data_IF_859310248413
#
_entry.id   IF_859310248413
#
_cell.length_a   1.000
_cell.length_b   1.000
_cell.length_c   1.000
_cell.angle_alpha   90.00
_cell.angle_beta   90.00
_cell.angle_gamma   90.00
#
_symmetry.space_group_name_H-M   'P 1'
#
loop_
_entity.id
_entity.type
_entity.pdbx_description
1 polymer ?
#
# COMPACT_ATOMS: atom_id res chain seq x y z
N UNK A 1 14.57 -4.74 -44.90
CA UNK A 1 12.75 -5.14 -45.27
C UNK A 1 12.91 -6.63 -44.13
N UNK A 2 12.57 -5.92 -43.09
CA UNK A 2 11.40 -7.17 -42.69
C UNK A 2 9.83 -6.46 -43.32
N UNK A 3 8.95 -7.88 -43.87
CA UNK A 3 7.56 -7.34 -44.04
C UNK A 3 6.82 -6.97 -43.20
N UNK A 4 5.39 -6.59 -43.47
CA UNK A 4 4.51 -5.97 -42.76
C UNK A 4 3.97 -6.91 -41.59
N UNK A 5 4.38 -8.48 -41.91
CA UNK A 5 4.02 -10.03 -41.61
C UNK A 5 4.92 -10.39 -40.66
N UNK A 6 5.95 -9.78 -40.20
CA UNK A 6 6.75 -10.05 -39.27
C UNK A 6 6.88 -8.86 -37.67
N UNK A 7 6.36 -7.79 -37.96
CA UNK A 7 5.81 -6.92 -37.34
C UNK A 7 4.51 -7.49 -36.65
N UNK A 8 3.31 -7.93 -37.24
CA UNK A 8 1.88 -8.37 -37.20
C UNK A 8 2.09 -9.97 -36.43
N UNK A 9 3.65 -10.65 -37.11
CA UNK A 9 3.68 -11.85 -35.81
C UNK A 9 4.16 -11.45 -34.45
N UNK A 10 5.18 -10.26 -34.51
CA UNK A 10 5.59 -9.57 -33.07
C UNK A 10 4.96 -9.39 -31.95
N UNK A 11 4.04 -8.48 -32.68
CA UNK A 11 2.81 -7.78 -32.15
C UNK A 11 1.55 -9.07 -31.32
N UNK A 12 1.38 -10.13 -32.34
CA UNK A 12 0.40 -11.51 -31.83
C UNK A 12 1.32 -12.35 -30.76
N UNK A 13 2.92 -11.95 -30.72
CA UNK A 13 3.36 -12.84 -29.45
C UNK A 13 3.35 -11.77 -28.35
N UNK A 14 3.22 -10.28 -28.46
CA UNK A 14 3.33 -9.38 -27.36
C UNK A 14 1.89 -9.72 -26.66
N UNK A 15 0.78 -9.51 -27.78
CA UNK A 15 -0.55 -9.49 -26.81
C UNK A 15 -1.01 -10.56 -26.39
N UNK A 16 -0.53 -11.95 -26.73
CA UNK A 16 -0.98 -13.38 -26.41
C UNK A 16 0.20 -13.55 -24.87
N UNK A 17 1.65 -13.07 -24.86
CA UNK A 17 2.45 -12.98 -23.73
C UNK A 17 1.84 -12.56 -22.61
N UNK A 18 1.56 -11.06 -22.92
CA UNK A 18 0.85 -9.36 -21.95
C UNK A 18 -0.18 -10.12 -21.53
N UNK A 19 -1.06 -10.58 -21.95
CA UNK A 19 -2.64 -10.31 -22.65
C UNK A 19 -3.38 -9.03 -22.19
N UNK A 20 -2.15 -7.85 -23.40
CA UNK A 20 -2.39 -6.77 -23.55
C UNK A 20 -3.61 -6.36 -24.74
N UNK A 21 -4.24 -5.64 -24.94
CA UNK A 21 -5.04 -5.42 -26.40
C UNK A 21 -3.75 -4.23 -27.06
N UNK A 22 -3.43 -4.27 -27.96
CA UNK A 22 -2.56 -3.95 -29.27
C UNK A 22 -2.70 -3.62 -30.57
N UNK A 23 -2.81 -2.07 -30.45
CA UNK A 23 -2.65 -1.38 -31.87
C UNK A 23 -1.63 -1.09 -32.79
N UNK A 24 -1.22 -1.53 -33.93
CA UNK A 24 -0.19 -0.99 -35.01
C UNK A 24 -0.49 -0.12 -35.88
N UNK A 25 0.31 0.96 -35.94
CA UNK A 25 -0.04 2.12 -37.00
C UNK A 25 0.99 2.34 -37.90
N UNK A 26 0.80 2.73 -39.36
CA UNK A 26 2.09 2.75 -40.11
C UNK A 26 2.14 4.74 -39.94
N UNK A 27 3.36 5.10 -40.58
CA UNK A 27 3.81 6.06 -40.79
C UNK A 27 2.63 7.22 -41.22
N UNK A 28 1.90 7.12 -42.00
CA UNK A 28 0.82 7.73 -42.45
C UNK A 28 -0.38 7.63 -41.22
N UNK A 29 -0.32 7.05 -40.32
CA UNK A 29 -1.33 6.35 -39.17
C UNK A 29 -2.44 5.80 -39.64
N UNK A 30 -2.73 4.85 -40.79
CA UNK A 30 -3.07 4.10 -40.80
C UNK A 30 -2.78 2.71 -40.28
N UNK A 31 -4.15 2.41 -39.96
CA UNK A 31 -4.30 0.84 -38.68
C UNK A 31 -3.62 -0.71 -39.47
N UNK A 32 -2.45 -0.71 -39.05
CA UNK A 32 -1.90 -1.83 -39.85
C UNK A 32 -2.34 -3.22 -39.11
N UNK A 33 -2.42 -3.20 -37.64
CA UNK A 33 -3.09 -4.98 -36.86
C UNK A 33 -3.60 -4.12 -35.94
N UNK A 34 -4.56 -4.74 -35.89
CA UNK A 34 -5.27 -4.67 -34.03
C UNK A 34 -5.76 -5.99 -33.67
N UNK A 35 -5.50 -5.99 -32.35
CA UNK A 35 -5.32 -7.18 -31.60
C UNK A 35 -6.24 -6.75 -30.43
N UNK A 36 -7.71 -6.98 -30.30
CA UNK A 36 -8.66 -6.61 -28.58
C UNK A 36 -9.49 -8.28 -28.35
N UNK A 37 -8.95 -7.79 -26.63
CA UNK A 37 -9.57 -9.06 -26.55
C UNK A 37 -10.92 -8.79 -25.75
N UNK A 38 -11.06 -7.40 -25.39
CA UNK A 38 -12.60 -7.45 -23.81
C UNK A 38 -12.52 -6.32 -24.89
N UNK A 39 -14.24 -6.42 -24.86
CA UNK A 39 -15.33 -5.06 -24.73
C UNK A 39 -15.24 -3.95 -24.54
N UNK A 40 -14.50 -2.96 -24.48
CA UNK A 40 -14.73 -1.88 -23.70
C UNK A 40 -16.02 -0.87 -24.12
N UNK A 41 -16.71 -0.57 -22.87
CA UNK A 41 -17.93 0.39 -22.92
C UNK A 41 -17.21 1.58 -23.56
N UNK A 42 -18.79 2.06 -24.78
CA UNK A 42 -17.92 3.30 -25.60
C UNK A 42 -17.60 4.23 -25.00
N UNK A 43 -18.23 4.50 -23.98
CA UNK A 43 -17.66 6.04 -23.48
C UNK A 43 -16.03 5.96 -23.24
N UNK A 44 -15.58 4.56 -22.69
CA UNK A 44 -13.82 4.16 -22.12
C UNK A 44 -13.49 3.99 -24.13
N UNK A 45 -14.00 3.66 -24.87
CA UNK A 45 -13.46 3.30 -26.22
C UNK A 45 -13.19 5.00 -26.42
N UNK A 46 -13.84 5.96 -26.62
CA UNK A 46 -13.67 7.24 -27.34
C UNK A 46 -12.14 7.62 -26.54
N UNK A 47 -12.52 7.89 -25.62
CA UNK A 47 -11.12 8.26 -24.44
C UNK A 47 -10.16 7.42 -24.75
N UNK A 48 -9.73 6.26 -24.58
CA UNK A 48 -9.14 5.41 -25.23
C UNK A 48 -8.41 5.32 -26.57
N UNK A 49 -8.90 4.82 -27.43
CA UNK A 49 -8.41 4.56 -28.79
C UNK A 49 -9.24 5.80 -29.53
N UNK A 50 -9.91 6.45 -29.91
CA UNK A 50 -10.56 7.47 -30.76
C UNK A 50 -9.55 8.76 -30.46
N UNK A 51 -8.28 8.78 -29.42
CA UNK A 51 -7.30 10.03 -29.25
C UNK A 51 -6.07 9.65 -29.96
N UNK A 52 -6.02 8.42 -30.87
CA UNK A 52 -4.03 8.24 -31.36
C UNK A 52 -3.61 9.83 -31.76
N UNK A 53 -3.90 10.53 -31.32
CA UNK A 53 -3.44 12.12 -31.86
C UNK A 53 -2.80 12.59 -30.74
N UNK A 54 -3.27 12.35 -29.06
CA UNK A 54 -2.11 12.32 -28.18
C UNK A 54 -0.75 11.89 -28.77
N UNK A 55 -0.87 10.49 -29.12
CA UNK A 55 0.36 9.66 -29.28
C UNK A 55 0.96 10.21 -30.64
N UNK A 56 0.54 10.37 -31.70
CA UNK A 56 1.26 11.08 -32.59
C UNK A 56 1.78 12.93 -32.37
N UNK A 57 1.04 13.83 -31.47
CA UNK A 57 1.68 15.20 -31.39
C UNK A 57 3.36 14.78 -30.34
N UNK A 58 3.22 13.60 -29.75
CA UNK A 58 4.58 13.53 -28.88
C UNK A 58 5.20 12.52 -30.01
N UNK A 59 5.10 10.98 -29.88
CA UNK A 59 5.99 10.54 -30.70
C UNK A 59 6.49 10.74 -32.10
N UNK A 60 5.39 11.99 -32.65
CA UNK A 60 5.65 12.26 -34.18
C UNK A 60 6.82 12.68 -34.37
N UNK A 61 7.08 13.49 -33.47
CA UNK A 61 8.24 14.79 -33.10
C UNK A 61 9.39 13.86 -32.99
N UNK A 62 9.23 12.86 -32.14
CA UNK A 62 10.52 12.16 -31.72
C UNK A 62 11.62 11.23 -33.31
N UNK A 63 12.87 11.64 -32.77
CA UNK A 63 14.00 11.52 -34.25
C UNK A 63 14.40 10.43 -34.49
N UNK A 64 14.00 9.54 -33.66
CA UNK A 64 14.64 8.21 -32.96
C UNK A 64 13.60 7.68 -32.35
N UNK A 65 13.91 5.76 -32.19
CA UNK A 65 12.83 5.42 -31.27
C UNK A 65 12.79 5.65 -29.83
N UNK A 66 11.14 5.69 -29.81
CA UNK A 66 10.47 6.46 -28.33
C UNK A 66 10.02 5.44 -28.28
N UNK A 67 9.63 5.72 -26.44
CA UNK A 67 8.59 5.61 -25.63
C UNK A 67 7.84 6.43 -24.62
N UNK A 68 6.30 6.54 -24.87
CA UNK A 68 5.61 7.25 -24.02
C UNK A 68 4.55 6.37 -23.41
N UNK A 69 4.17 7.12 -22.18
CA UNK A 69 3.13 6.33 -21.12
C UNK A 69 2.13 7.48 -21.75
N UNK A 70 0.73 6.71 -21.55
CA UNK A 70 -0.70 7.66 -20.96
C UNK A 70 -1.06 7.14 -20.13
N UNK A 71 -1.26 8.01 -19.31
CA UNK A 71 -2.27 7.87 -18.20
C UNK A 71 -3.75 8.29 -18.06
N UNK A 72 -4.54 7.36 -17.79
CA UNK A 72 -6.28 7.84 -17.75
C UNK A 72 -6.56 7.91 -16.15
N UNK A 73 -6.44 9.02 -15.44
CA UNK A 73 -6.57 8.81 -13.70
C UNK A 73 -7.85 8.77 -13.47
N UNK A 74 -8.75 9.25 -14.77
CA UNK A 74 -10.38 9.20 -14.71
C UNK A 74 -10.95 7.65 -14.43
N UNK A 75 -9.84 6.61 -15.36
CA UNK A 75 -10.16 5.21 -15.08
C UNK A 75 -8.80 4.38 -14.71
N UNK A 76 -8.01 5.09 -13.95
CA UNK A 76 -6.97 4.60 -12.98
C UNK A 76 -6.37 3.34 -14.35
N UNK A 77 -6.40 3.67 -15.99
CA UNK A 77 -5.91 3.03 -16.67
C UNK A 77 -4.48 3.58 -17.23
N UNK A 78 -3.28 2.67 -17.78
CA UNK A 78 -2.75 3.10 -18.68
C UNK A 78 -2.49 2.38 -19.84
N UNK A 79 -1.81 3.42 -20.65
CA UNK A 79 -1.38 2.93 -21.98
C UNK A 79 -0.12 3.34 -22.07
N UNK A 80 0.87 2.32 -23.34
CA UNK A 80 1.99 2.29 -23.31
C UNK A 80 1.84 2.29 -24.77
N UNK A 81 2.87 3.49 -25.39
CA UNK A 81 2.43 3.88 -27.04
C UNK A 81 4.27 3.88 -27.43
N UNK A 82 4.98 3.55 -28.11
CA UNK A 82 5.75 3.41 -28.66
C UNK A 82 6.25 3.59 -30.19
N UNK A 83 7.52 4.70 -30.86
CA UNK A 83 7.65 4.74 -32.01
C UNK A 83 8.82 4.22 -32.45
N UNK A 84 8.60 3.52 -33.48
CA UNK A 84 9.77 2.64 -33.95
C UNK A 84 10.11 3.05 -35.33
N UNK A 85 11.62 3.65 -35.56
CA UNK A 85 11.76 3.87 -36.95
C UNK A 85 12.90 3.22 -37.68
N UNK A 86 11.82 2.38 -38.88
CA UNK A 86 12.93 1.60 -39.62
C UNK A 86 13.50 2.04 -40.80
N UNK A 87 14.76 2.18 -41.79
CA UNK A 87 15.26 2.23 -43.03
C UNK A 87 13.75 4.07 -43.54
N UNK A 88 14.05 4.95 -42.53
CA UNK A 88 13.54 5.70 -42.83
C UNK A 88 11.82 6.06 -42.54
N UNK A 89 11.24 4.91 -42.47
CA UNK A 89 9.95 4.73 -41.78
C UNK A 89 9.53 4.78 -40.72
N UNK A 90 8.32 5.16 -39.92
CA UNK A 90 7.94 5.39 -38.72
C UNK A 90 6.88 4.14 -38.54
N UNK A 91 6.60 3.45 -37.37
CA UNK A 91 5.51 2.42 -36.60
C UNK A 91 5.29 3.21 -35.39
N UNK A 92 4.08 3.25 -35.34
CA UNK A 92 3.67 3.14 -33.98
C UNK A 92 2.58 2.53 -33.20
N UNK A 93 3.35 1.51 -32.61
CA UNK A 93 2.76 0.58 -31.35
C UNK A 93 1.86 1.04 -30.36
N UNK A 94 0.25 0.95 -29.93
CA UNK A 94 -0.17 1.18 -28.44
C UNK A 94 -0.42 -0.28 -27.83
N UNK A 95 -0.15 -0.26 -26.77
CA UNK A 95 -0.45 -1.44 -25.53
C UNK A 95 -0.83 -1.04 -24.67
N UNK A 96 -2.67 -1.42 -24.63
CA UNK A 96 -3.13 -0.87 -23.58
C UNK A 96 -4.74 -1.45 -23.45
N UNK A 97 -5.35 -1.12 -22.80
CA UNK A 97 -4.69 -0.33 -21.21
C UNK A 97 -4.49 -1.39 -20.46
N UNK A 98 -3.95 -1.16 -19.35
CA UNK A 98 -3.76 -2.45 -18.34
C UNK A 98 -3.73 -0.91 -16.77
N UNK A 99 -3.99 -2.15 -15.87
CA UNK A 99 -3.61 -1.38 -14.01
C UNK A 99 -2.39 -1.58 -14.01
N UNK A 100 -2.08 -0.20 -13.07
CA UNK A 100 -0.77 -0.60 -12.19
C UNK A 100 -1.26 -0.48 -10.61
N UNK A 101 -2.89 -0.72 -9.96
CA UNK A 101 -2.77 -0.96 -9.19
C UNK A 101 -3.76 -2.40 -9.43
N UNK A 102 -3.91 -3.37 -8.01
CA UNK A 102 -4.48 -4.16 -7.97
C UNK A 102 -6.50 -3.50 -7.92
N UNK A 103 -7.11 -4.52 -8.92
CA UNK A 103 -8.52 -4.41 -8.82
C UNK A 103 -9.11 -4.12 -7.62
N UNK A 104 -10.41 -3.97 -7.46
CA UNK A 104 -11.01 -3.76 -6.29
C UNK A 104 -12.35 -3.24 -6.40
N UNK A 105 -13.48 -3.76 -5.84
CA UNK A 105 -15.12 -3.45 -5.99
C UNK A 105 -15.12 -1.47 -5.90
N UNK A 106 -14.36 -1.43 -4.61
CA UNK A 106 -14.37 0.30 -4.75
C UNK A 106 -13.58 1.15 -5.58
N UNK A 107 -12.96 0.57 -6.10
CA UNK A 107 -11.78 1.07 -7.66
C UNK A 107 -13.61 1.51 -8.73
N UNK A 108 -13.61 0.54 -9.00
CA UNK A 108 -15.16 0.69 -9.95
C UNK A 108 -16.38 1.38 -9.52
N UNK A 109 -16.47 1.26 -8.44
CA UNK A 109 -17.55 2.40 -7.34
C UNK A 109 -16.95 4.00 -7.44
N UNK A 110 -15.47 4.23 -7.61
CA UNK A 110 -14.97 5.22 -7.60
C UNK A 110 -14.98 5.63 -9.25
N UNK A 111 -14.90 5.00 -9.71
CA UNK A 111 -15.00 5.20 -11.39
C UNK A 111 -16.48 5.84 -11.65
N UNK A 112 -17.41 4.97 -11.18
CA UNK A 112 -18.62 4.86 -11.56
C UNK A 112 -18.73 6.44 -10.84
N UNK A 113 -18.78 6.57 -10.21
CA UNK A 113 -18.93 7.98 -9.20
C UNK A 113 -18.24 9.01 -9.79
N UNK A 114 -16.82 9.21 -10.34
CA UNK A 114 -16.35 10.24 -10.85
C UNK A 114 -16.65 10.70 -12.06
N UNK A 115 -16.97 9.81 -13.36
CA UNK A 115 -17.24 10.14 -14.23
C UNK A 115 -19.02 9.93 -14.40
N UNK A 116 -19.53 10.55 -12.96
CA UNK A 116 -21.07 10.64 -13.72
C UNK A 116 -21.99 9.25 -14.26
N UNK A 117 -21.73 7.87 -14.37
CA UNK A 117 -22.00 6.91 -14.50
C UNK A 117 -23.11 6.44 -13.43
N UNK A 118 -24.09 5.34 -14.04
CA UNK A 118 -25.10 4.84 -13.50
C UNK A 118 -24.39 3.61 -12.76
N UNK A 119 -25.10 3.26 -11.65
CA UNK A 119 -24.56 2.37 -10.83
C UNK A 119 -25.19 0.75 -10.93
N UNK A 120 -26.24 0.89 -12.44
CA UNK A 120 -26.25 -0.21 -13.41
C UNK A 120 -25.61 -0.67 -13.89
N UNK A 121 -24.16 -0.04 -14.15
CA UNK A 121 -23.18 -0.48 -15.14
C UNK A 121 -21.92 -1.07 -14.30
N UNK A 122 -22.24 -1.39 -12.75
CA UNK A 122 -21.09 -1.81 -11.82
C UNK A 122 -21.00 -3.06 -12.47
N UNK A 123 -21.48 -3.90 -13.13
CA UNK A 123 -21.41 -5.32 -13.48
C UNK A 123 -20.29 -5.59 -14.36
N UNK A 124 -20.76 -4.30 -15.49
CA UNK A 124 -19.96 -5.21 -16.61
C UNK A 124 -18.71 -3.82 -16.58
N UNK A 125 -17.89 -2.46 -15.46
CA UNK A 125 -16.83 -2.40 -14.99
C UNK A 125 -16.19 -3.43 -14.31
N UNK A 126 -16.59 -3.86 -13.67
CA UNK A 126 -16.09 -5.38 -12.58
C UNK A 126 -15.58 -6.46 -13.16
N UNK A 127 -16.56 -7.09 -14.15
CA UNK A 127 -15.96 -7.87 -15.37
C UNK A 127 -14.87 -7.03 -16.25
N UNK A 128 -14.59 -6.05 -16.68
CA UNK A 128 -14.08 -5.53 -17.45
C UNK A 128 -12.59 -5.60 -16.44
N UNK A 129 -12.20 -4.58 -15.54
CA UNK A 129 -11.47 -4.27 -14.19
C UNK A 129 -10.43 -5.74 -14.12
N UNK A 130 -11.57 -6.74 -13.76
CA UNK A 130 -10.90 -7.84 -13.46
C UNK A 130 -10.45 -8.99 -14.49
N UNK A 131 -10.38 -8.53 -15.65
CA UNK A 131 -10.01 -9.00 -16.67
C UNK A 131 -8.74 -8.54 -17.19
N UNK A 132 -8.76 -7.27 -16.75
CA UNK A 132 -7.24 -6.42 -17.63
C UNK A 132 -6.03 -6.83 -16.49
N UNK A 133 -5.11 -6.85 -17.20
CA UNK A 133 -3.73 -7.37 -16.94
C UNK A 133 -3.26 -6.32 -15.74
N UNK A 134 -2.93 -6.55 -14.94
CA UNK A 134 -2.13 -6.26 -14.12
C UNK A 134 -0.78 -5.69 -14.35
N UNK A 135 -0.21 -5.06 -14.48
CA UNK A 135 1.44 -4.15 -14.12
C UNK A 135 1.54 -3.61 -12.92
N UNK A 136 2.10 -4.19 -11.84
CA UNK A 136 2.20 -3.14 -10.28
C UNK A 136 3.49 -1.94 -11.20
N UNK A 137 4.15 -1.35 -10.11
CA UNK A 137 4.85 0.13 -10.60
C UNK A 137 6.09 -0.39 -11.47
N UNK A 138 6.43 -0.99 -12.45
CA UNK A 138 7.32 -1.57 -13.12
C UNK A 138 6.99 -1.37 -14.45
N UNK A 139 6.41 -0.29 -14.35
CA UNK A 139 5.52 0.04 -16.49
C UNK A 139 7.16 0.45 -16.74
N UNK A 140 7.68 1.10 -16.43
CA UNK A 140 9.18 1.13 -16.66
C UNK A 140 10.04 -0.28 -17.08
N UNK A 141 10.03 -1.34 -16.14
CA UNK A 141 10.14 -2.87 -16.84
C UNK A 141 9.71 -3.42 -17.80
N UNK A 142 8.51 -3.04 -17.73
CA UNK A 142 7.44 -3.62 -18.90
C UNK A 142 8.25 -2.83 -20.46
N UNK A 143 8.18 -1.26 -19.96
CA UNK A 143 8.62 -0.86 -21.47
C UNK A 143 10.00 -1.53 -21.77
N UNK A 144 10.97 -1.56 -20.86
CA UNK A 144 11.86 -2.24 -21.23
C UNK A 144 12.07 -3.18 -21.27
N UNK A 145 11.22 -4.51 -20.84
CA UNK A 145 10.95 -5.71 -21.35
C UNK A 145 10.11 -5.57 -23.17
N UNK A 146 9.29 -4.86 -22.90
CA UNK A 146 8.41 -4.58 -24.54
C UNK A 146 9.54 -4.44 -25.11
N UNK A 147 10.49 -3.28 -24.79
CA UNK A 147 11.86 -2.43 -25.93
C UNK A 147 12.27 -3.53 -26.07
N UNK A 148 12.73 -4.49 -25.15
CA UNK A 148 13.47 -5.68 -25.84
C UNK A 148 13.36 -7.08 -26.28
N UNK A 149 11.90 -7.32 -26.65
CA UNK A 149 11.26 -8.31 -26.64
C UNK A 149 11.06 -8.07 -28.50
N UNK A 150 10.83 -6.26 -28.63
CA UNK A 150 10.42 -6.09 -30.01
C UNK A 150 12.49 -6.06 -30.53
N UNK A 151 13.05 -6.05 -29.60
CA UNK A 151 14.85 -5.94 -29.85
C UNK A 151 15.03 -7.60 -30.21
N UNK A 152 14.46 -8.50 -29.89
CA UNK A 152 14.84 -9.74 -29.92
C UNK A 152 14.62 -10.71 -30.97
N UNK A 153 14.45 -9.52 -32.11
CA UNK A 153 14.92 -10.03 -33.64
C UNK A 153 15.41 -9.26 -34.18
N UNK A 154 16.54 -10.07 -34.66
CA UNK A 154 18.20 -9.37 -34.55
C UNK A 154 18.65 -8.58 -35.41
N UNK A 155 19.06 -7.01 -34.93
CA UNK A 155 20.24 -6.16 -35.33
C UNK A 155 19.94 -4.73 -35.00
N UNK A 156 19.40 -4.18 -33.84
CA UNK A 156 18.86 -2.91 -33.65
C UNK A 156 19.37 -2.78 -32.18
N UNK A 157 20.60 -1.44 -32.29
CA UNK A 157 20.88 -0.72 -31.11
C UNK A 157 19.85 0.02 -30.01
N UNK A 158 20.93 -0.14 -29.00
CA UNK A 158 20.35 0.53 -27.51
C UNK A 158 19.17 1.62 -27.97
N UNK A 159 18.13 2.28 -28.23
CA UNK A 159 16.31 3.05 -28.29
C UNK A 159 17.37 3.94 -27.31
N UNK A 160 17.34 5.50 -27.07
CA UNK A 160 17.95 5.70 -26.09
C UNK A 160 15.98 6.65 -25.06
N UNK A 161 15.68 6.32 -24.23
CA UNK A 161 14.54 6.56 -23.21
C UNK A 161 14.62 8.24 -23.34
N UNK A 162 13.98 9.08 -24.39
CA UNK A 162 13.30 10.16 -24.16
C UNK A 162 11.98 9.87 -23.29
N UNK A 163 12.45 10.61 -22.15
CA UNK A 163 11.22 11.01 -21.14
C UNK A 163 10.77 12.07 -21.45
N UNK A 164 9.51 12.37 -22.17
CA UNK A 164 8.72 13.20 -21.83
C UNK A 164 7.77 13.61 -21.49
N UNK A 165 7.64 13.61 -20.26
CA UNK A 165 6.39 14.19 -19.76
C UNK A 165 5.60 14.76 -20.54
N UNK A 166 4.60 14.56 -20.51
CA UNK A 166 3.31 15.49 -21.32
C UNK A 166 3.15 16.57 -20.17
N UNK A 167 3.01 17.85 -21.26
CA UNK A 167 2.62 18.88 -20.96
C UNK A 167 1.45 18.90 -19.94
N UNK A 168 1.56 18.84 -18.96
CA UNK A 168 -0.16 19.04 -17.86
C UNK A 168 0.81 18.43 -16.37
N UNK A 169 1.75 18.41 -16.31
CA UNK A 169 2.49 18.93 -14.78
C UNK A 169 2.64 19.79 -14.23
N UNK A 170 2.67 21.33 -15.42
CA UNK A 170 2.21 22.41 -14.43
C UNK A 170 1.09 22.89 -14.52
N UNK A 171 0.25 22.45 -15.17
CA UNK A 171 -1.59 22.19 -14.28
C UNK A 171 -1.70 21.15 -13.64
N UNK A 172 -1.31 20.10 -13.13
CA UNK A 172 -1.09 19.59 -12.15
C UNK A 172 -0.64 20.06 -10.69
N UNK A 173 0.28 20.89 -10.83
CA UNK A 173 0.70 21.77 -9.75
C UNK A 173 -0.29 22.86 -9.32
N UNK A 174 -1.02 23.31 -10.36
CA UNK A 174 -2.27 24.39 -9.53
C UNK A 174 -3.55 23.99 -9.72
N UNK A 175 -3.53 23.04 -10.11
CA UNK A 175 -5.24 21.80 -10.28
C UNK A 175 -4.81 21.43 -8.94
N UNK A 176 -3.76 20.48 -8.45
CA UNK A 176 -3.52 20.05 -6.88
C UNK A 176 -3.95 20.76 -6.19
N UNK A 177 -3.55 22.10 -6.21
CA UNK A 177 -3.93 22.88 -5.20
C UNK A 177 -5.25 23.33 -5.24
N UNK A 178 -5.77 23.98 -6.36
CA UNK A 178 -7.11 24.35 -6.48
C UNK A 178 -8.19 22.77 -6.56
N UNK A 179 -7.95 21.69 -7.05
CA UNK A 179 -8.75 20.44 -6.61
C UNK A 179 -8.24 20.01 -4.88
N UNK A 180 -7.45 20.37 -4.23
CA UNK A 180 -7.06 20.21 -3.11
C UNK A 180 -7.99 20.80 -2.05
N UNK A 181 -8.18 22.39 -2.64
CA UNK A 181 -8.56 23.23 -2.05
C UNK A 181 -10.44 22.49 -2.01
N UNK A 182 -10.64 22.17 -2.37
CA UNK A 182 -12.31 21.08 -3.41
C UNK A 182 -12.19 19.75 -2.96
N UNK A 183 -11.25 18.85 -2.56
CA UNK A 183 -11.28 17.69 -2.62
C UNK A 183 -10.47 17.23 -1.14
N UNK A 184 -9.65 17.94 -0.74
CA UNK A 184 -9.37 17.36 0.92
C UNK A 184 -11.14 18.06 2.02
N UNK A 185 -11.75 17.11 1.44
CA UNK A 185 -12.66 16.97 2.40
C UNK A 185 -12.13 17.36 4.18
N UNK A 186 -12.66 17.82 5.28
CA UNK A 186 -11.95 18.29 6.82
C UNK A 186 -11.88 16.22 7.46
N UNK A 187 -13.30 15.83 6.88
CA UNK A 187 -12.91 14.15 6.59
C UNK A 187 -12.03 13.27 6.37
N UNK A 188 -11.00 14.10 5.13
CA UNK A 188 -10.13 13.28 4.54
C UNK A 188 -8.85 13.47 5.42
N UNK A 189 -8.90 14.99 5.69
CA UNK A 189 -7.34 14.85 6.52
C UNK A 189 -7.44 14.61 8.43
N UNK A 190 -8.50 14.59 8.87
CA UNK A 190 -8.93 13.87 10.01
C UNK A 190 -8.63 12.46 10.10
N UNK A 191 -8.88 11.46 8.89
CA UNK A 191 -9.08 10.23 8.86
C UNK A 191 -7.28 9.91 8.83
N UNK A 192 -6.69 10.46 8.25
CA UNK A 192 -5.33 10.48 7.64
C UNK A 192 -4.57 10.42 9.27
N UNK A 193 -4.86 11.52 10.12
CA UNK A 193 -4.49 12.09 11.81
C UNK A 193 -5.02 11.11 12.52
N UNK A 194 -6.33 10.09 12.67
CA UNK A 194 -6.84 9.30 13.00
C UNK A 194 -6.14 7.89 12.58
N UNK A 195 -5.84 7.44 11.29
CA UNK A 195 -4.87 6.50 10.92
C UNK A 195 -3.72 6.73 11.68
N UNK A 196 -2.85 7.46 11.26
CA UNK A 196 -1.21 7.93 12.04
C UNK A 196 -1.88 7.61 13.88
N UNK A 197 -2.81 8.13 14.12
CA UNK A 197 -2.40 8.00 15.90
C UNK A 197 -2.86 6.53 16.26
N UNK A 198 -3.63 5.68 15.21
CA UNK A 198 -4.05 4.52 15.33
C UNK A 198 -2.55 3.65 15.18
N UNK A 199 -1.88 3.85 14.14
CA UNK A 199 -0.51 3.09 13.92
C UNK A 199 0.26 3.68 14.53
N UNK A 200 0.74 4.99 15.25
CA UNK A 200 1.73 5.54 16.41
C UNK A 200 1.31 4.70 17.53
N UNK A 201 0.08 4.64 18.20
CA UNK A 201 -0.36 3.28 19.40
C UNK A 201 0.06 2.19 19.45
N UNK A 202 0.08 1.49 17.81
CA UNK A 202 0.21 0.45 17.95
C UNK A 202 1.94 -0.19 18.07
N UNK A 203 2.98 0.94 17.52
CA UNK A 203 4.14 1.05 17.70
C UNK A 203 4.56 0.99 19.31
N UNK A 204 3.90 2.39 19.80
CA UNK A 204 4.20 2.60 21.55
C UNK A 204 3.82 1.30 22.56
N UNK A 205 2.65 0.39 21.98
CA UNK A 205 2.48 -0.96 22.59
C UNK A 205 3.32 -2.35 21.97
N UNK A 206 4.18 -2.41 21.17
CA UNK A 206 4.94 -3.33 20.63
C UNK A 206 4.02 -3.87 19.47
N UNK A 207 3.35 -3.46 19.18
CA UNK A 207 2.18 -4.59 18.31
C UNK A 207 2.16 -4.74 16.84
N UNK A 208 3.56 -5.14 16.80
CA UNK A 208 3.69 -5.32 14.86
C UNK A 208 2.89 -5.74 14.04
N UNK A 209 1.89 -7.02 14.39
CA UNK A 209 0.99 -6.73 13.29
C UNK A 209 -0.38 -5.78 13.47
N UNK A 210 -0.51 -5.00 14.39
CA UNK A 210 -1.54 -4.04 14.05
C UNK A 210 -0.60 -2.46 13.56
N UNK A 211 0.76 -2.20 13.43
CA UNK A 211 1.12 -1.21 13.28
C UNK A 211 1.83 -1.73 11.63
N UNK A 212 1.87 -2.97 11.32
CA UNK A 212 2.21 -3.65 9.46
C UNK A 212 0.83 -3.49 9.26
N UNK A 213 -0.52 -3.74 9.73
CA UNK A 213 -1.65 -3.04 9.16
C UNK A 213 -2.14 -1.93 9.01
N UNK A 214 -1.68 -0.88 9.69
CA UNK A 214 -1.52 0.65 9.44
C UNK A 214 -0.93 1.37 8.81
N UNK A 215 0.23 0.54 8.30
CA UNK A 215 1.40 1.42 7.89
C UNK A 215 0.67 0.87 6.34
N UNK A 216 0.22 0.65 5.90
CA UNK A 216 -0.37 -0.39 4.68
C UNK A 216 -2.44 0.79 4.72
N UNK A 217 -2.55 1.58 5.39
CA UNK A 217 -3.78 2.48 5.28
C UNK A 217 -2.94 3.83 5.07
N UNK A 218 -2.16 4.25 5.76
CA UNK A 218 -1.04 5.59 5.54
C UNK A 218 -0.81 5.83 4.28
N UNK A 219 -0.52 4.82 3.40
CA UNK A 219 0.50 4.77 2.48
C UNK A 219 -0.84 5.03 1.51
N UNK A 220 -1.81 4.41 1.21
CA UNK A 220 -2.99 4.80 0.43
C UNK A 220 -3.25 6.44 0.23
N UNK A 221 -3.23 7.62 0.72
CA UNK A 221 -3.93 8.93 0.44
C UNK A 221 -2.69 9.96 -0.35
N UNK A 222 -1.60 10.59 0.23
CA UNK A 222 -0.47 11.61 -0.10
C UNK A 222 0.65 11.19 -0.30
N UNK A 223 1.33 10.12 0.01
CA UNK A 223 2.73 10.63 0.18
C UNK A 223 3.35 9.95 -1.13
N UNK A 224 2.55 9.47 -2.27
CA UNK A 224 3.45 8.98 -3.50
C UNK A 224 3.34 10.03 -4.32
N UNK A 225 2.76 11.38 -4.26
CA UNK A 225 2.54 12.86 -4.99
C UNK A 225 3.70 14.03 -4.55
N UNK A 226 4.40 13.50 -3.86
CA UNK A 226 5.17 14.61 -3.44
C UNK A 226 6.46 14.80 -4.08
N UNK A 227 7.15 13.79 -5.04
CA UNK A 227 8.23 13.82 -5.75
C UNK A 227 7.71 12.40 -6.87
N UNK A 228 6.69 13.38 -8.25
CA UNK A 228 5.68 12.66 -8.98
C UNK A 228 6.83 11.89 -9.60
N UNK A 229 8.06 12.18 -10.05
CA UNK A 229 9.07 11.50 -11.37
C UNK A 229 10.01 10.79 -10.74
N UNK A 230 10.06 11.24 -9.39
CA UNK A 230 11.09 9.92 -8.59
C UNK A 230 10.33 9.00 -7.65
N UNK A 231 9.56 7.99 -7.96
CA UNK A 231 9.30 6.76 -7.09
C UNK A 231 9.74 6.00 -5.84
N UNK A 232 11.11 6.21 -5.43
CA UNK A 232 12.08 5.71 -5.11
C UNK A 232 12.52 6.67 -3.90
N UNK A 233 12.54 8.12 -4.32
CA UNK A 233 12.58 9.13 -3.45
C UNK A 233 11.29 9.61 -2.52
N UNK A 234 10.46 9.33 -3.41
CA UNK A 234 9.00 9.50 -2.65
C UNK A 234 9.05 7.88 -1.15
N UNK A 235 9.31 7.36 -1.82
CA UNK A 235 9.17 5.78 -0.92
C UNK A 235 10.59 6.38 0.19
N UNK A 236 11.85 6.46 -0.05
CA UNK A 236 12.52 6.78 1.17
C UNK A 236 11.78 8.11 2.18
N UNK A 237 11.63 8.92 1.52
CA UNK A 237 10.62 10.24 1.83
C UNK A 237 9.78 9.85 3.30
N UNK A 238 9.07 9.14 2.55
CA UNK A 238 7.97 8.12 3.53
C UNK A 238 8.60 7.32 4.21
N UNK A 239 9.74 6.29 3.84
CA UNK A 239 9.94 5.80 5.01
C UNK A 239 11.18 6.56 6.23
N UNK A 240 11.93 7.85 5.72
CA UNK A 240 12.12 8.55 6.73
C UNK A 240 11.23 9.00 7.89
N UNK A 241 10.04 9.21 7.52
CA UNK A 241 8.99 10.20 7.94
C UNK A 241 8.58 9.09 9.19
N UNK A 242 8.09 7.65 8.37
CA UNK A 242 7.86 6.36 9.54
C UNK A 242 8.92 6.17 10.16
N UNK A 243 9.86 6.24 10.26
CA UNK A 243 11.17 6.00 11.13
C UNK A 243 11.34 6.64 12.02
N UNK A 244 10.67 8.09 11.86
CA UNK A 244 10.76 8.98 12.78
C UNK A 244 9.80 8.91 13.75
N UNK A 245 8.12 8.80 13.20
CA UNK A 245 7.13 8.21 14.29
C UNK A 245 7.41 6.96 15.14
N UNK A 246 8.02 5.73 14.32
CA UNK A 246 8.30 4.55 15.04
C UNK A 246 9.22 5.27 16.38
N UNK A 247 10.03 5.70 16.04
CA UNK A 247 11.32 6.13 17.19
C UNK A 247 10.64 7.09 18.27
N UNK A 248 10.10 7.98 17.99
CA UNK A 248 9.24 8.89 18.99
C UNK A 248 8.34 7.65 19.94
N UNK A 249 7.33 7.09 19.07
CA UNK A 249 6.20 5.99 19.42
C UNK A 249 7.14 4.70 20.57
N UNK A 250 8.17 4.52 20.00
CA UNK A 250 9.30 3.71 20.77
C UNK A 250 9.62 4.03 22.06
N UNK A 251 9.69 5.51 22.32
CA UNK A 251 9.77 6.15 23.47
C UNK A 251 9.13 6.21 24.35
N UNK A 252 7.79 6.49 23.76
CA UNK A 252 6.78 6.77 24.44
C UNK A 252 6.16 5.57 25.34
N UNK A 253 6.43 4.57 24.57
CA UNK A 253 6.37 2.68 24.60
C UNK A 253 7.05 2.65 25.61
N UNK A 254 8.15 3.43 26.51
CA UNK A 254 9.10 2.88 27.69
C UNK A 254 10.65 2.89 26.71
N UNK A 255 10.46 2.34 25.32
CA UNK A 255 11.88 2.05 25.05
C UNK A 255 12.86 2.93 25.62
N UNK A 256 14.54 1.73 25.61
CA UNK A 256 15.58 2.66 25.80
C UNK A 256 16.27 3.50 24.82
N UNK A 257 16.34 4.51 25.26
CA UNK A 257 16.41 6.33 23.91
C UNK A 257 17.39 5.91 23.36
N UNK A 258 18.77 5.14 23.91
CA UNK A 258 20.10 5.32 23.75
C UNK A 258 19.74 3.59 22.29
N UNK A 259 19.33 2.74 22.37
CA UNK A 259 18.70 1.40 21.73
C UNK A 259 18.10 2.28 20.65
N UNK A 260 16.87 2.58 21.01
CA UNK A 260 16.07 3.86 20.23
C UNK A 260 16.97 4.83 19.36
N UNK A 261 17.71 5.26 19.25
CA UNK A 261 18.67 5.73 18.50
C UNK A 261 19.87 4.96 17.52
N UNK A 262 20.09 3.97 18.06
CA UNK A 262 21.26 2.92 17.42
C UNK A 262 20.01 2.79 15.92
N UNK A 263 18.83 1.93 16.03
CA UNK A 263 17.99 1.14 15.18
C UNK A 263 17.15 2.40 14.46
N UNK A 264 17.06 4.01 14.71
CA UNK A 264 17.34 4.75 13.80
C UNK A 264 18.03 5.08 12.82
N UNK A 265 19.19 5.50 13.51
CA UNK A 265 20.35 5.82 12.48
C UNK A 265 20.63 4.93 11.95
N UNK A 266 20.59 3.12 12.21
CA UNK A 266 21.05 2.40 11.01
C UNK A 266 19.87 2.29 9.72
N UNK A 267 18.17 2.40 10.12
CA UNK A 267 17.35 2.51 9.11
C UNK A 267 17.66 3.79 8.15
N UNK A 268 17.94 4.64 8.50
CA UNK A 268 18.11 6.53 8.46
C UNK A 268 19.24 5.65 7.14
N UNK A 269 20.52 5.27 7.15
CA UNK A 269 21.66 4.90 6.25
C UNK A 269 20.83 3.82 5.44
N UNK A 270 20.11 2.58 6.01
CA UNK A 270 19.86 1.87 5.11
C UNK A 270 18.77 1.74 3.88
N UNK A 271 17.71 3.28 4.22
CA UNK A 271 17.48 4.11 3.64
C UNK A 271 17.59 4.76 2.41
N UNK A 272 18.73 5.53 2.61
CA UNK A 272 19.48 6.24 1.77
C UNK A 272 19.64 5.28 0.71
N UNK A 273 20.28 4.37 1.06
CA UNK A 273 20.96 3.56 0.37
C UNK A 273 20.00 2.28 -0.47
N UNK A 274 18.88 2.42 0.12
CA UNK A 274 18.13 1.59 -0.90
C UNK A 274 18.25 1.79 -2.34
N UNK A 275 17.82 1.03 -3.18
CA UNK A 275 17.58 1.32 -4.51
C UNK A 275 16.87 0.53 -5.40
N UNK A 276 15.98 0.16 -4.80
CA UNK A 276 14.57 -0.36 -5.45
C UNK A 276 12.99 -0.17 -4.55
N UNK A 277 11.94 -0.17 -4.98
CA UNK A 277 10.92 -0.03 -4.31
C UNK A 277 10.91 -1.36 -3.38
N UNK A 278 11.38 -2.29 -4.22
CA UNK A 278 11.02 -4.01 -2.97
C UNK A 278 12.03 -3.84 -1.57
N UNK A 279 13.38 -3.11 -1.68
CA UNK A 279 14.09 -2.82 -0.96
C UNK A 279 13.46 -2.13 -0.13
N UNK A 280 12.90 -1.02 -0.18
CA UNK A 280 11.39 0.07 0.66
C UNK A 280 10.67 -1.26 1.29
N UNK A 281 10.46 -1.37 0.70
CA UNK A 281 9.11 -2.03 1.44
C UNK A 281 10.03 -3.21 2.28
N UNK A 282 10.88 -4.15 2.15
CA UNK A 282 11.59 -4.75 3.20
C UNK A 282 12.01 -3.84 4.38
N UNK A 283 12.56 -3.14 4.09
CA UNK A 283 13.21 -2.09 5.22
C UNK A 283 12.12 -1.47 6.04
N UNK A 284 10.97 -1.14 5.41
CA UNK A 284 9.97 -1.07 6.22
C UNK A 284 9.16 -2.19 7.14
N UNK A 285 8.83 -3.22 6.55
CA UNK A 285 8.98 -4.14 7.93
C UNK A 285 9.95 -4.70 8.55
N UNK A 286 11.30 -4.40 8.37
CA UNK A 286 12.30 -4.87 9.38
C UNK A 286 12.41 -3.44 10.49
N UNK A 287 12.44 -2.45 10.06
CA UNK A 287 11.93 -1.19 10.62
C UNK A 287 10.95 -1.31 12.07
N UNK A 288 9.78 -1.70 11.07
CA UNK A 288 8.69 -1.62 12.06
C UNK A 288 9.12 -2.66 12.94
N UNK A 289 9.07 -3.71 12.89
CA UNK A 289 9.53 -5.14 13.76
C UNK A 289 10.57 -4.89 14.51
N UNK A 290 11.94 -4.36 14.22
CA UNK A 290 12.73 -3.71 15.14
C UNK A 290 12.36 -3.16 16.14
N UNK A 291 11.26 -1.75 15.95
CA UNK A 291 11.13 -1.10 17.11
C UNK A 291 10.17 -1.24 18.23
N UNK A 292 9.17 -2.36 16.89
CA UNK A 292 7.76 -3.39 18.32
C UNK A 292 8.68 -4.07 18.93
N UNK A 293 9.67 -4.69 18.74
CA UNK A 293 10.42 -5.35 19.37
C UNK A 293 11.34 -5.20 20.89
N UNK A 294 12.02 -3.48 20.82
CA UNK A 294 12.65 -3.24 21.72
C UNK A 294 11.37 -2.71 22.98
N UNK A 295 10.33 -2.11 22.45
CA UNK A 295 8.93 -1.70 23.27
C UNK A 295 8.79 -3.10 23.83
N UNK A 296 8.65 -4.27 23.41
CA UNK A 296 7.94 -5.31 23.83
C UNK A 296 9.02 -5.82 24.79
N UNK A 297 10.24 -6.06 24.31
CA UNK A 297 12.05 -6.43 25.57
C UNK A 297 11.95 -5.47 26.63
N UNK A 298 11.41 -4.17 26.62
CA UNK A 298 11.20 -3.12 27.78
C UNK A 298 10.18 -3.74 28.45
N UNK A 299 8.98 -4.10 28.19
CA UNK A 299 7.65 -5.15 28.77
C UNK A 299 8.40 -6.34 29.38
N UNK A 300 9.37 -6.97 29.29
CA UNK A 300 9.72 -8.24 29.38
C UNK A 300 11.03 -8.64 30.42
N UNK A 301 11.55 -6.99 30.44
CA UNK A 301 13.13 -7.10 31.02
C UNK A 301 12.68 -7.30 32.31
N UNK A 302 13.88 -7.97 33.06
CA UNK A 302 14.14 -8.38 34.16
C UNK A 302 12.84 -9.73 34.75
N UNK A 303 12.17 -10.53 33.70
CA UNK A 303 11.21 -11.20 34.27
C UNK A 303 12.33 -12.66 33.02
N UNK A 304 11.78 -13.94 33.92
CA UNK A 304 12.40 -15.39 33.08
C UNK A 304 11.71 -15.43 31.80
N UNK A 305 12.73 -16.24 31.30
CA UNK A 305 12.09 -16.92 29.97
C UNK A 305 10.73 -17.10 29.31
N UNK A 306 10.01 -17.93 30.47
CA UNK A 306 8.55 -18.36 30.79
C UNK A 306 8.06 -17.15 30.80
N UNK A 307 8.23 -16.22 31.54
CA UNK A 307 7.24 -15.26 31.78
C UNK A 307 7.21 -14.26 30.32
N UNK A 308 8.68 -14.08 30.00
CA UNK A 308 8.32 -13.31 28.80
C UNK A 308 8.19 -13.67 28.15
N UNK A 309 8.14 -15.06 27.50
CA UNK A 309 7.37 -15.45 26.43
C UNK A 309 5.80 -15.88 26.88
N UNK A 310 5.61 -15.72 27.94
CA UNK A 310 3.85 -15.55 28.07
C UNK A 310 3.31 -14.44 27.60
N UNK A 311 4.07 -13.44 28.11
CA UNK A 311 3.28 -11.74 27.88
C UNK A 311 3.98 -11.75 26.48
N UNK A 312 5.07 -11.59 26.03
CA UNK A 312 4.97 -11.99 24.08
C UNK A 312 3.71 -12.62 23.53
N UNK A 313 3.33 -13.37 24.13
CA UNK A 313 2.77 -14.78 23.29
C UNK A 313 0.66 -13.75 23.95
N UNK A 314 0.74 -13.62 24.70
CA UNK A 314 -0.93 -12.45 25.09
C UNK A 314 -0.80 -11.14 24.47
N UNK A 315 0.36 -10.60 24.41
CA UNK A 315 0.80 -9.00 23.66
C UNK A 315 0.04 -9.81 21.92
N UNK A 316 0.59 -10.51 21.32
CA UNK A 316 0.54 -11.39 20.25
C UNK A 316 -1.39 -12.13 20.01
N UNK A 317 -2.24 -12.45 20.93
CA UNK A 317 -2.85 -12.78 20.55
C UNK A 317 -4.29 -12.30 22.05
N UNK A 318 -4.36 -10.96 22.07
CA UNK A 318 -4.99 -10.75 23.41
C UNK A 318 -6.71 -10.65 23.02
N UNK A 319 -6.75 -10.91 21.46
CA UNK A 319 -8.28 -10.39 21.45
C UNK A 319 -8.81 -12.29 21.05
N UNK A 320 -8.25 -12.96 21.50
CA UNK A 320 -8.64 -15.10 21.66
C UNK A 320 -9.02 -15.19 23.27
N UNK A 321 -9.78 -16.35 22.66
CA UNK A 321 -9.76 -17.62 24.04
C UNK A 321 -8.59 -17.76 24.76
N UNK A 322 -8.14 -17.23 25.48
CA UNK A 322 -6.72 -17.45 26.00
C UNK A 322 -6.96 -18.50 27.13
N UNK A 323 -5.89 -19.66 27.49
CA UNK A 323 -6.36 -20.41 28.81
C UNK A 323 -5.02 -20.45 28.76
N UNK A 324 -4.55 -20.73 30.32
CA UNK A 324 -3.23 -21.35 30.51
C UNK A 324 -2.38 -22.18 29.95
N UNK A 325 -3.35 -22.91 29.61
CA UNK A 325 -3.02 -24.19 29.00
C UNK A 325 -2.72 -23.70 27.42
N UNK A 326 -3.43 -23.36 26.91
CA UNK A 326 -2.91 -22.55 25.97
C UNK A 326 -1.39 -21.92 25.50
N UNK A 327 -1.53 -21.49 26.55
CA UNK A 327 -0.34 -20.09 26.44
C UNK A 327 0.86 -21.07 26.58
N UNK A 328 0.82 -22.12 27.61
CA UNK A 328 1.87 -22.75 27.49
C UNK A 328 2.52 -23.56 26.85
N UNK A 329 1.45 -24.62 26.32
CA UNK A 329 1.41 -25.27 25.05
C UNK A 329 2.67 -24.59 24.06
N UNK A 330 1.63 -23.32 23.51
CA UNK A 330 2.15 -22.69 22.37
C UNK A 330 3.67 -21.95 22.97
N UNK A 331 3.81 -22.06 23.82
CA UNK A 331 5.55 -21.44 24.20
C UNK A 331 6.49 -22.84 24.99
N UNK A 332 5.45 -23.88 24.56
CA UNK A 332 6.37 -25.14 24.62
C UNK A 332 6.97 -25.21 26.36
N UNK A 333 6.07 -24.89 27.35
CA UNK A 333 6.46 -24.87 28.87
C UNK A 333 5.24 -26.12 29.12
N UNK A 334 5.23 -26.46 30.54
CA UNK A 334 4.05 -27.36 31.32
C UNK A 334 3.19 -26.17 31.93
N UNK A 335 1.93 -26.19 31.67
CA UNK A 335 0.80 -25.12 32.85
C UNK A 335 1.62 -24.96 33.95
N UNK A 336 1.44 -26.15 34.69
CA UNK A 336 1.78 -25.94 36.34
C UNK A 336 2.60 -25.29 36.70
N UNK A 337 4.05 -25.26 35.51
CA UNK A 337 5.05 -24.33 35.84
C UNK A 337 5.31 -23.27 35.29
N UNK A 338 4.21 -22.83 34.74
CA UNK A 338 3.88 -21.52 34.00
C UNK A 338 3.37 -20.07 35.12
N UNK A 339 2.33 -21.36 35.17
CA UNK A 339 1.54 -20.75 36.53
C UNK A 339 2.09 -19.83 37.52
N UNK A 340 3.31 -20.66 38.41
CA UNK A 340 3.16 -20.65 39.46
C UNK A 340 4.50 -19.87 38.95
N UNK A 341 5.24 -19.90 38.18
CA UNK A 341 6.43 -19.17 37.98
C UNK A 341 5.86 -17.39 37.44
N UNK A 342 5.00 -17.53 36.97
CA UNK A 342 4.22 -15.86 36.56
C UNK A 342 3.55 -15.44 37.66
N UNK A 343 2.97 -16.72 38.66
CA UNK A 343 2.44 -15.59 39.72
C UNK A 343 3.43 -14.90 40.41
N UNK A 344 4.74 -16.03 40.17
CA UNK A 344 5.44 -15.48 41.42
C UNK A 344 6.17 -14.45 41.04
N UNK A 345 6.48 -14.03 40.02
CA UNK A 345 7.19 -12.80 39.09
C UNK A 345 6.70 -11.69 39.24
N UNK A 346 5.18 -12.10 38.63
CA UNK A 346 4.35 -10.67 38.09
C UNK A 346 2.89 -10.53 39.32
N UNK A 347 3.64 -11.12 40.58
CA UNK A 347 1.81 -10.92 41.76
C UNK A 347 0.59 -11.00 41.26
N UNK A 348 0.33 -10.99 40.27
CA UNK A 348 -0.92 -11.63 39.48
C UNK A 348 -1.08 -13.00 38.58
N UNK A 349 -2.01 -13.41 38.26
CA UNK A 349 -2.38 -14.36 38.07
C UNK A 349 -2.55 -13.99 36.23
N UNK A 350 -1.80 -15.13 35.17
CA UNK A 350 -2.40 -14.75 34.32
C UNK A 350 -3.34 -14.30 33.41
N UNK A 351 -4.98 -14.40 33.86
CA UNK A 351 -6.40 -13.93 33.37
C UNK A 351 -6.26 -12.52 34.16
N UNK A 352 -5.48 -12.17 35.18
CA UNK A 352 -5.76 -10.65 35.44
C UNK A 352 -4.78 -10.04 34.77
N UNK A 353 -4.03 -10.44 34.38
CA UNK A 353 -3.04 -9.59 33.34
C UNK A 353 -3.18 -9.62 31.95
N UNK A 354 -3.53 -10.31 31.66
CA UNK A 354 -4.65 -10.09 30.19
C UNK A 354 -5.72 -9.61 30.10
N UNK A 355 -6.35 -9.66 31.34
CA UNK A 355 -7.71 -8.80 31.35
C UNK A 355 -7.13 -7.28 31.54
N UNK A 356 -5.85 -7.22 31.89
CA UNK A 356 -5.76 -5.94 31.97
C UNK A 356 -4.85 -5.14 31.10
N UNK A 357 -4.03 -6.30 30.05
CA UNK A 357 -3.68 -5.74 28.79
C UNK A 357 -4.79 -5.21 27.98
N UNK A 358 -5.99 -6.16 28.13
CA UNK A 358 -6.98 -6.03 27.29
C UNK A 358 -7.76 -4.58 27.30
N UNK A 359 -7.94 -4.23 28.66
CA UNK A 359 -8.27 -3.11 29.28
C UNK A 359 -7.16 -1.43 28.49
N UNK A 360 -5.69 -1.83 28.32
CA UNK A 360 -4.91 -1.49 27.87
C UNK A 360 -4.89 -1.02 26.46
N UNK A 361 -5.27 -2.51 26.07
CA UNK A 361 -5.69 -2.18 24.36
C UNK A 361 -6.80 -1.13 23.95
N UNK A 362 -8.33 -1.83 24.98
CA UNK A 362 -9.60 -0.89 25.03
C UNK A 362 -9.19 0.70 25.04
N UNK A 363 -8.63 0.98 25.96
CA UNK A 363 -8.24 2.65 26.57
C UNK A 363 -7.43 3.16 24.97
N UNK A 364 -6.75 2.52 24.30
CA UNK A 364 -5.60 2.86 23.09
C UNK A 364 -6.96 3.23 21.95
N UNK A 365 -7.77 1.79 21.91
CA UNK A 365 -9.01 2.10 20.63
C UNK A 365 -9.97 3.11 21.07
N UNK A 366 -10.56 3.57 22.14
CA UNK A 366 -11.50 4.30 22.81
C UNK A 366 -10.94 5.57 22.38
N UNK A 367 -9.88 6.03 22.69
CA UNK A 367 -8.98 7.15 22.41
C UNK A 367 -9.50 7.92 20.84
N UNK A 368 -9.80 7.04 20.52
CA UNK A 368 -10.23 7.42 18.43
C UNK A 368 -11.36 7.83 18.10
N UNK A 369 -12.45 7.11 18.95
CA UNK A 369 -13.78 7.71 18.99
C UNK A 369 -14.25 6.91 18.49
N UNK A 370 -13.86 6.05 17.26
CA UNK A 370 -13.91 4.95 15.97
C UNK A 370 -15.42 4.00 15.99
N UNK A 371 -15.54 3.56 16.95
CA UNK A 371 -15.93 2.16 17.73
C UNK A 371 -16.94 2.22 19.29
N UNK A 372 -18.26 1.73 19.07
CA UNK A 372 -19.07 2.18 20.22
C UNK A 372 -18.05 1.05 21.19
N UNK A 373 -18.69 1.10 22.76
CA UNK A 373 -17.83 0.83 23.28
C UNK A 373 -18.14 -0.84 23.67
N UNK A 374 -19.38 -1.32 23.01
CA UNK A 374 -19.39 -2.52 23.09
C UNK A 374 -18.77 -3.47 22.19
N UNK A 375 -18.63 -2.87 20.86
CA UNK A 375 -17.33 -3.58 19.54
C UNK A 375 -16.28 -3.32 20.15
N UNK A 376 -15.76 -2.14 20.72
CA UNK A 376 -14.03 -2.36 21.51
C UNK A 376 -13.79 -3.44 22.41
N UNK A 377 -15.41 -3.70 23.12
CA UNK A 377 -15.08 -5.06 24.33
C UNK A 377 -14.71 -6.41 23.48
N UNK A 378 -15.96 -6.68 22.34
CA UNK A 378 -15.60 -7.98 21.58
C UNK A 378 -14.14 -7.73 21.08
N UNK A 379 -13.67 -6.76 20.35
CA UNK A 379 -12.76 -6.39 19.26
C UNK A 379 -11.17 -6.94 20.53
N UNK A 380 -11.40 -6.68 21.78
CA UNK A 380 -10.31 -6.46 22.39
C UNK A 380 -10.32 -8.18 23.50
N UNK A 381 -11.46 -9.23 22.76
CA UNK A 381 -11.49 -10.35 23.47
C UNK A 381 -12.39 -10.71 24.38
N UNK A 382 -13.04 -9.58 25.01
CA UNK A 382 -14.12 -10.14 26.17
C UNK A 382 -15.28 -10.47 25.63
N UNK A 383 -15.86 -12.00 26.15
CA UNK A 383 -16.61 -12.95 26.18
C UNK A 383 -18.26 -12.00 26.42
N UNK A 384 -18.20 -10.82 27.18
CA UNK A 384 -18.96 -10.29 27.36
C UNK A 384 -19.23 -8.98 28.04
N UNK A 385 -20.20 -7.80 27.37
CA UNK A 385 -19.68 -6.51 28.09
C UNK A 385 -19.96 -6.25 29.31
N UNK A 386 -20.65 -6.95 30.50
CA UNK A 386 -20.13 -7.12 31.84
C UNK A 386 -19.39 -7.35 32.60
N UNK A 387 -18.92 -8.20 31.45
CA UNK A 387 -17.44 -8.55 32.19
C UNK A 387 -16.23 -7.35 31.73
N UNK A 388 -16.36 -7.02 30.34
CA UNK A 388 -15.61 -5.60 29.96
C UNK A 388 -15.80 -4.80 30.86
N UNK A 389 -17.12 -3.92 31.19
CA UNK A 389 -17.62 -3.25 31.99
C UNK A 389 -16.93 -2.94 33.86
N UNK A 390 -16.88 -3.91 33.77
CA UNK A 390 -16.28 -4.09 35.08
C UNK A 390 -15.31 -4.28 35.65
N UNK A 391 -14.32 -5.24 34.46
CA UNK A 391 -12.37 -4.93 34.45
C UNK A 391 -12.22 -3.36 34.00
N UNK A 392 -12.69 -2.40 33.03
CA UNK A 392 -12.58 -1.58 32.87
C UNK A 392 -12.69 -0.44 33.55
N UNK A 393 -13.86 -0.68 34.80
CA UNK A 393 -14.25 0.63 35.93
C UNK A 393 -13.01 -0.04 36.99
N UNK A 394 -12.32 -0.96 36.80
CA UNK A 394 -11.35 -1.94 37.91
C UNK A 394 -10.65 -1.06 37.74
N UNK A 395 -9.78 -1.01 36.16
CA UNK A 395 -8.79 -0.78 36.38
C UNK A 395 -8.41 1.17 35.98
N UNK A 396 -9.64 1.97 35.16
CA UNK A 396 -9.46 3.22 34.70
C UNK A 396 -9.72 3.66 35.76
N UNK A 397 -10.90 3.27 36.98
CA UNK A 397 -11.54 4.32 37.89
C UNK A 397 -12.93 4.96 37.30
N UNK A 398 -13.12 4.40 35.84
CA UNK A 398 -14.17 5.10 35.09
C UNK A 398 -14.57 4.02 34.15
N UNK A 399 -16.07 4.57 34.18
CA UNK A 399 -16.66 3.23 32.83
C UNK A 399 -16.10 3.69 31.88
N UNK A 400 -16.20 2.66 31.21
CA UNK A 400 -15.74 3.46 29.52
C UNK A 400 -16.56 4.48 29.02
N UNK A 401 -17.74 4.66 28.88
CA UNK A 401 -18.42 5.69 28.41
C UNK A 401 -18.31 7.14 29.02
N UNK A 402 -17.69 6.92 30.36
CA UNK A 402 -17.04 8.43 31.12
C UNK A 402 -15.59 8.60 30.83
N UNK A 403 -15.18 7.43 30.35
CA UNK A 403 -13.68 7.50 29.84
C UNK A 403 -13.64 8.07 28.52
N UNK A 404 -14.27 7.60 27.65
CA UNK A 404 -14.43 8.54 26.14
C UNK A 404 -15.04 9.93 26.37
N UNK A 405 -15.73 10.28 27.16
CA UNK A 405 -16.86 11.62 27.41
C UNK A 405 -15.46 12.49 28.35
N UNK A 406 -14.34 11.91 28.48
CA UNK A 406 -13.71 12.66 29.25
C UNK A 406 -12.74 13.03 28.07
N UNK A 407 -12.41 12.32 26.48
CA UNK A 407 -11.07 12.55 26.23
C UNK A 407 -11.73 13.28 24.86
N UNK A 408 -13.21 13.17 24.50
CA UNK A 408 -13.60 13.84 23.47
C UNK A 408 -14.97 14.92 24.38
#
# INVERSE_FOLDING_TARGET
>A
MKTHEELVQTARVLHKALKVDLTIYDGDRDCIVKFTKNPYPEELCGKLWEHPEKMWKHLGKAKEDSVSYQYFPEFYLVCMNLKVIEEDESYYLSAGPFLTEHYSEQLVLKILHSQKLSLSRKGKYELLYSQLPYFSNRVKSMADVLSYLIKVCPEWKQIPIIYEEMPGQEECVKETRREREGLLEKTDVLLNYETERRWRAAVEQGDFQMARRGISQMSKGEFFYRTPDNPLRSQKNLLFTVNTICRIAAVDGGADVVRVHEISDLFAIRIEQARSGLETTMLEEEMLRAYCQIVMETKTRGHSAPVAKAIQYMYAHFDQPLTMEKIAEAIHFSPGYLSRTFKAEMHVTVGEYLNRLRIEKAEGILKTGDFPVMEVAIMTGFSSYAKFSVEFKKYTGKTAREYMAAIH
#
